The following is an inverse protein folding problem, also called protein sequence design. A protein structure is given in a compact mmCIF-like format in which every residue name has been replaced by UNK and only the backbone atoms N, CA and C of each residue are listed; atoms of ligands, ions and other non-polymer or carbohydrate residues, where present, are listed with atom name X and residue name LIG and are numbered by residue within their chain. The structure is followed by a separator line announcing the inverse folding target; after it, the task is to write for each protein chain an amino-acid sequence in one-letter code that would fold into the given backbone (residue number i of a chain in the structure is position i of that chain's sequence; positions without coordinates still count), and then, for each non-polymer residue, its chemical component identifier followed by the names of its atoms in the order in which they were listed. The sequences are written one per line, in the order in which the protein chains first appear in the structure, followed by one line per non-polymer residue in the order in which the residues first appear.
data_IF_221791678387
#
_entry.id   IF_221791678387
#
_cell.length_a   1.000
_cell.length_b   1.000
_cell.length_c   1.000
_cell.angle_alpha   90.00
_cell.angle_beta   90.00
_cell.angle_gamma   90.00
#
_symmetry.space_group_name_H-M   'P 1'
#
loop_
_entity.id
_entity.type
_entity.pdbx_description
1 polymer ?
#
# COMPACT_ATOMS: atom_id res chain seq x y z
N UNK A 1 -17.35 8.69 -12.54
CA UNK A 1 -16.70 7.75 -11.59
C UNK A 1 -18.02 6.93 -10.38
N UNK A 2 -17.78 6.28 -9.75
CA UNK A 2 -18.53 5.70 -8.59
C UNK A 2 -17.58 5.01 -8.03
N UNK A 3 -17.53 6.24 -6.75
CA UNK A 3 -16.32 5.83 -5.66
C UNK A 3 -16.44 4.66 -4.84
N UNK A 4 -17.55 4.22 -4.73
CA UNK A 4 -17.57 2.49 -4.34
C UNK A 4 -16.63 1.60 -5.09
N UNK A 5 -16.78 1.58 -6.20
CA UNK A 5 -16.51 0.83 -7.26
C UNK A 5 -14.97 0.81 -7.22
N UNK A 6 -14.30 2.73 -7.00
CA UNK A 6 -13.25 2.89 -7.50
C UNK A 6 -12.35 2.37 -5.96
N UNK A 7 -12.77 2.65 -4.87
CA UNK A 7 -12.35 1.64 -3.46
C UNK A 7 -12.43 0.27 -3.49
N UNK A 8 -13.33 -0.58 -3.83
CA UNK A 8 -13.61 -2.02 -4.01
C UNK A 8 -12.24 -2.58 -5.18
N UNK A 9 -11.98 -1.60 -5.96
CA UNK A 9 -10.96 -1.96 -6.91
C UNK A 9 -9.58 -1.48 -6.48
N UNK A 10 -9.51 -0.46 -5.48
CA UNK A 10 -7.95 -0.05 -4.87
C UNK A 10 -7.95 -1.27 -3.66
N UNK A 11 -8.63 -1.87 -3.34
CA UNK A 11 -8.39 -2.62 -2.24
C UNK A 11 -8.35 -4.32 -2.85
N UNK A 12 -8.81 -4.18 -4.11
CA UNK A 12 -8.52 -5.96 -4.43
C UNK A 12 -7.27 -6.07 -5.53
N UNK A 13 -6.93 -4.72 -6.30
CA UNK A 13 -5.54 -4.55 -6.88
C UNK A 13 -4.52 -4.72 -6.08
N UNK A 14 -4.36 -3.97 -4.27
CA UNK A 14 -3.48 -4.24 -3.49
C UNK A 14 -3.26 -5.66 -2.79
N UNK A 15 -4.56 -6.69 -2.50
CA UNK A 15 -4.18 -8.37 -2.34
C UNK A 15 -4.09 -8.26 -3.79
N UNK A 16 -4.20 -8.70 -5.18
CA UNK A 16 -3.50 -8.82 -6.41
C UNK A 16 -1.96 -8.60 -7.35
N UNK A 17 -1.55 -7.83 -5.81
CA UNK A 17 -0.03 -7.10 -5.97
C UNK A 17 0.63 -7.06 -5.10
N UNK A 18 1.05 -6.22 -4.27
CA UNK A 18 2.20 -6.97 -3.35
C UNK A 18 2.02 -7.49 -1.94
N UNK A 19 0.86 -7.35 -2.04
CA UNK A 19 0.11 -8.30 -0.23
C UNK A 19 -0.07 -9.14 -1.12
N UNK A 20 -0.24 -9.80 -2.03
CA UNK A 20 -0.72 -11.41 -2.48
C UNK A 20 0.71 -11.79 -3.21
N UNK A 21 1.89 -11.35 -3.46
CA UNK A 21 3.25 -11.56 -4.57
C UNK A 21 2.54 -11.80 -5.43
N UNK A 22 2.33 -10.59 -6.18
CA UNK A 22 1.60 -10.64 -8.05
C UNK A 22 1.73 -9.62 -8.59
N UNK A 23 1.39 -9.51 -9.56
CA UNK A 23 1.11 -8.07 -10.52
C UNK A 23 2.32 -7.72 -10.86
N UNK A 24 3.61 -8.27 -10.99
CA UNK A 24 4.74 -8.27 -11.49
C UNK A 24 4.53 -7.51 -12.76
N UNK A 25 5.58 -6.39 -13.51
CA UNK A 25 5.04 -5.96 -14.82
C UNK A 25 6.90 -5.36 -14.95
N UNK A 26 7.16 -5.31 -16.62
CA UNK A 26 8.27 -4.49 -17.22
C UNK A 26 8.43 -3.52 -16.81
N UNK A 27 9.50 -2.46 -15.66
CA UNK A 27 9.38 -1.10 -15.18
C UNK A 27 9.33 0.18 -16.20
N UNK A 28 8.79 1.05 -16.11
CA UNK A 28 8.80 2.11 -16.93
C UNK A 28 9.94 3.02 -16.97
N UNK A 29 10.37 2.71 -15.66
CA UNK A 29 11.30 4.19 -15.14
C UNK A 29 12.93 3.27 -14.95
N UNK A 30 14.16 3.19 -15.16
CA UNK A 30 14.92 2.68 -14.90
C UNK A 30 15.39 2.66 -13.39
N UNK A 31 15.71 1.21 -12.77
CA UNK A 31 16.28 0.66 -11.01
C UNK A 31 14.96 1.17 -10.57
N UNK A 32 13.57 0.68 -10.89
CA UNK A 32 12.23 0.80 -9.87
C UNK A 32 11.81 -0.67 -10.32
N UNK A 33 10.83 -0.98 -9.32
CA UNK A 33 9.57 -1.97 -9.86
C UNK A 33 8.56 -1.95 -9.85
N UNK A 34 7.95 -2.81 -10.26
CA UNK A 34 6.35 -2.17 -11.38
C UNK A 34 5.36 -3.59 -10.89
N UNK A 35 4.63 -3.08 -9.97
CA UNK A 35 2.89 -3.63 -10.30
C UNK A 35 2.15 -3.22 -11.04
N UNK A 36 1.21 -4.43 -11.48
CA UNK A 36 0.22 -3.84 -12.37
C UNK A 36 -0.77 -4.82 -12.19
N UNK A 37 -2.05 -4.05 -12.31
CA UNK A 37 -3.54 -4.95 -12.09
C UNK A 37 -4.49 -4.23 -12.89
N UNK A 38 -5.38 -5.06 -13.39
CA UNK A 38 -6.57 -4.57 -14.16
C UNK A 38 -7.75 -5.22 -13.99
N UNK A 39 -8.56 -4.83 -14.42
CA UNK A 39 -10.14 -5.52 -14.38
C UNK A 39 -11.36 -4.53 -14.98
N UNK A 40 -11.94 -5.36 -16.11
CA UNK A 40 -12.83 -3.96 -16.88
C UNK A 40 -11.92 -2.84 -17.51
N UNK A 41 -12.89 -1.40 -16.99
CA UNK A 41 -12.39 -0.10 -17.21
C UNK A 41 -11.02 0.10 -15.91
N UNK A 42 -10.46 -0.30 -15.46
CA UNK A 42 -9.61 -0.24 -14.20
C UNK A 42 -8.61 -0.57 -14.58
N UNK A 43 -7.40 0.04 -14.29
CA UNK A 43 -5.99 -0.42 -14.03
C UNK A 43 -5.16 0.54 -12.88
N UNK A 44 -4.39 -0.56 -12.48
CA UNK A 44 -3.73 -0.40 -11.17
C UNK A 44 -2.15 -0.31 -11.26
N UNK A 45 -1.61 0.46 -11.53
CA UNK A 45 0.05 0.40 -11.19
C UNK A 45 0.77 1.02 -10.11
N UNK A 46 1.49 0.79 -9.20
CA UNK A 46 2.14 0.85 -8.36
C UNK A 46 4.13 1.08 -8.81
N UNK A 47 4.13 2.04 -8.58
CA UNK A 47 5.68 2.11 -9.40
C UNK A 47 6.72 2.40 -7.81
N UNK A 48 7.61 2.17 -7.86
CA UNK A 48 8.57 2.24 -6.45
C UNK A 48 9.94 2.28 -6.39
N UNK A 49 10.90 2.73 -5.91
CA UNK A 49 12.15 2.67 -5.44
C UNK A 49 12.66 1.62 -4.98
N UNK A 50 13.98 1.02 -4.56
CA UNK A 50 14.14 0.04 -3.34
C UNK A 50 15.36 0.54 -2.83
N UNK A 51 16.21 0.79 -1.79
CA UNK A 51 17.31 0.76 -1.29
C UNK A 51 17.61 -0.55 -0.49
N UNK A 52 18.61 -0.51 0.54
CA UNK A 52 18.82 -1.34 1.75
C UNK A 52 17.87 -0.88 2.46
N UNK A 53 17.72 0.04 3.10
CA UNK A 53 16.53 -0.02 4.14
C UNK A 53 15.41 0.85 3.82
N UNK A 54 15.87 1.62 2.25
CA UNK A 54 14.21 2.56 2.64
C UNK A 54 13.61 2.47 1.29
N UNK A 55 12.29 2.53 0.78
CA UNK A 55 11.52 2.58 -0.44
C UNK A 55 10.73 3.91 -0.48
N UNK A 56 10.29 3.88 -1.52
CA UNK A 56 9.62 5.16 -2.09
C UNK A 56 8.31 4.90 -3.40
N UNK A 57 7.41 5.27 -3.63
CA UNK A 57 6.71 5.02 -4.96
C UNK A 57 5.50 5.52 -4.73
N UNK A 58 4.78 5.22 -6.14
CA UNK A 58 3.44 5.90 -6.21
C UNK A 58 2.86 4.75 -6.66
N UNK A 59 1.19 4.87 -5.93
CA UNK A 59 0.03 4.05 -6.88
C UNK A 59 -0.48 4.64 -7.34
N UNK A 60 -1.11 4.29 -8.40
CA UNK A 60 -2.06 5.01 -9.17
C UNK A 60 -2.91 4.66 -10.21
N UNK A 61 -4.26 4.70 -9.79
CA UNK A 61 -5.63 4.24 -10.62
C UNK A 61 -6.27 4.79 -11.14
N UNK A 62 -6.57 3.94 -13.10
CA UNK A 62 -6.89 4.72 -13.90
C UNK A 62 -7.85 3.86 -14.36
N UNK A 63 -9.01 4.98 -14.89
CA UNK A 63 -10.31 4.29 -15.31
C UNK A 63 -10.62 5.19 -16.57
N UNK A 64 -10.90 4.22 -17.45
CA UNK A 64 -10.85 4.47 -19.22
C UNK A 64 -9.36 5.28 -19.19
N UNK A 65 -8.01 4.96 -19.42
CA UNK A 65 -6.83 5.86 -19.48
C UNK A 65 -6.41 6.78 -18.52
N UNK A 66 -7.90 7.35 -18.42
CA UNK A 66 -7.09 8.72 -17.59
C UNK A 66 -7.17 8.17 -15.95
N UNK A 67 -6.26 8.87 -15.37
CA UNK A 67 -5.84 8.88 -13.97
C UNK A 67 -6.34 9.42 -13.12
N UNK A 68 -7.26 8.89 -12.13
CA UNK A 68 -8.00 9.46 -11.43
C UNK A 68 -8.03 9.18 -9.93
N UNK A 69 -7.28 8.99 -9.52
CA UNK A 69 -6.50 8.24 -7.87
C UNK A 69 -4.96 8.04 -7.54
N UNK A 70 -4.30 8.66 -7.15
CA UNK A 70 -2.90 8.24 -6.68
C UNK A 70 -2.70 8.36 -5.31
N UNK A 71 -1.73 7.77 -4.88
CA UNK A 71 -1.03 7.71 -3.21
C UNK A 71 0.56 7.61 -3.54
N UNK A 72 0.83 8.83 -3.27
CA UNK A 72 2.75 8.77 -2.77
C UNK A 72 2.98 7.72 -1.34
N UNK A 73 4.03 7.13 -1.33
CA UNK A 73 4.52 6.28 -0.06
C UNK A 73 5.87 6.99 0.17
N UNK A 74 6.38 6.77 1.50
CA UNK A 74 7.97 6.36 2.25
C UNK A 74 7.97 5.65 3.18
N UNK A 75 8.91 4.98 3.03
CA UNK A 75 8.88 3.76 4.10
C UNK A 75 10.18 3.25 4.17
N UNK A 76 10.73 2.77 5.65
CA UNK A 76 12.14 2.27 5.97
C UNK A 76 11.74 1.02 6.79
N UNK A 77 13.11 0.01 6.67
CA UNK A 77 13.10 -0.98 8.01
C UNK A 77 14.40 -0.81 8.45
N UNK A 78 14.37 -0.93 9.23
CA UNK A 78 15.50 -0.72 10.61
C UNK A 78 16.79 -1.68 10.18
N UNK A 79 16.08 -3.33 9.85
CA UNK A 79 17.15 -4.29 9.48
C UNK A 79 16.70 -4.52 7.90
N UNK A 80 17.35 -5.21 7.42
CA UNK A 80 16.95 -6.18 5.97
C UNK A 80 16.52 -7.43 6.47
N UNK A 81 15.24 -7.56 6.52
CA UNK A 81 14.39 -8.68 7.48
C UNK A 81 13.44 -9.02 6.02
N UNK A 82 13.63 -9.89 5.51
CA UNK A 82 12.44 -10.84 5.09
C UNK A 82 11.65 -10.93 5.69
N UNK A 83 11.73 -11.68 7.29
CA UNK A 83 10.64 -11.80 8.19
C UNK A 83 9.46 -10.95 9.04
N UNK A 84 9.81 -9.61 8.51
CA UNK A 84 9.31 -8.31 8.85
C UNK A 84 8.62 -7.42 7.52
N UNK A 85 8.87 -8.24 6.24
CA UNK A 85 8.28 -8.06 5.17
C UNK A 85 7.46 -8.89 5.08
N UNK A 86 7.36 -10.40 5.34
CA UNK A 86 6.36 -11.63 5.35
C UNK A 86 5.31 -11.14 5.94
N UNK A 87 5.87 -10.54 7.16
CA UNK A 87 4.51 -10.24 7.83
C UNK A 87 3.58 -9.25 7.64
N UNK A 88 4.48 -8.03 7.45
CA UNK A 88 3.89 -6.76 6.65
C UNK A 88 2.49 -7.45 5.70
N UNK A 89 3.40 -8.27 4.66
CA UNK A 89 2.11 -9.01 3.57
C UNK A 89 1.18 -9.32 4.38
N UNK A 90 1.49 -10.46 5.15
CA UNK A 90 0.25 -11.10 6.12
C UNK A 90 -0.94 -10.11 7.30
N UNK A 91 -0.25 -8.96 7.27
CA UNK A 91 -1.36 -7.85 7.84
C UNK A 91 -1.69 -7.19 7.30
N UNK A 92 -1.35 -6.77 5.88
CA UNK A 92 -2.06 -6.54 4.79
C UNK A 92 -3.22 -7.62 4.22
N UNK A 93 -3.07 -8.88 4.12
CA UNK A 93 -3.69 -9.34 3.78
C UNK A 93 -4.70 -9.85 5.14
N UNK A 94 -4.88 -9.77 6.16
CA UNK A 94 -5.47 -9.78 7.07
C UNK A 94 -6.61 -8.92 7.31
N UNK A 95 -5.89 -7.73 6.82
CA UNK A 95 -6.26 -6.49 7.11
C UNK A 95 -7.00 -5.79 5.61
N UNK A 96 -7.07 -6.47 4.48
CA UNK A 96 -7.37 -6.03 3.11
C UNK A 96 -8.18 -4.70 2.93
N UNK A 97 -9.45 -5.00 3.78
CA UNK A 97 -10.56 -4.03 3.29
C UNK A 97 -9.90 -2.64 4.69
N UNK A 98 -9.24 -2.74 5.31
CA UNK A 98 -8.95 -1.33 6.68
C UNK A 98 -7.55 -1.17 6.41
N UNK A 99 -6.44 -1.54 6.09
CA UNK A 99 -4.81 -1.12 6.12
C UNK A 99 -4.70 0.04 5.03
N UNK A 100 -3.94 0.84 5.20
CA UNK A 100 -3.93 1.86 4.23
C UNK A 100 -5.04 2.50 3.81
N UNK A 101 -6.46 3.21 4.50
CA UNK A 101 -7.52 3.34 4.36
C UNK A 101 -7.61 4.97 5.42
N UNK A 102 -9.00 5.15 5.57
CA UNK A 102 -8.97 5.62 6.46
C UNK A 102 -9.37 5.00 7.87
N UNK A 103 -9.36 3.67 7.99
CA UNK A 103 -9.49 2.71 9.28
C UNK A 103 -8.25 2.89 10.22
N UNK A 104 -8.49 2.91 11.24
CA UNK A 104 -7.22 2.31 12.33
C UNK A 104 -7.20 1.03 12.29
N UNK A 105 -6.14 0.41 12.58
CA UNK A 105 -5.95 -0.90 12.08
C UNK A 105 -4.40 -1.45 13.44
N UNK A 106 -4.88 -2.30 14.50
CA UNK A 106 -4.04 -2.96 15.09
C UNK A 106 -4.53 -4.64 14.98
N UNK A 107 -2.84 -5.39 14.61
CA UNK A 107 -3.09 -6.67 14.25
C UNK A 107 -1.63 -7.34 14.88
N UNK A 108 -1.94 -8.41 15.46
CA UNK A 108 -0.80 -9.06 16.17
C UNK A 108 -1.02 -10.46 15.69
N UNK A 109 0.89 -11.19 15.79
CA UNK A 109 0.51 -12.14 15.23
C UNK A 109 2.30 -12.29 16.01
N UNK A 110 2.43 -13.54 17.34
CA UNK A 110 3.10 -14.01 17.78
C UNK A 110 3.88 -12.61 19.03
N UNK A 111 5.07 -12.39 18.90
CA UNK A 111 6.05 -11.29 19.46
C UNK A 111 5.77 -9.85 18.08
N UNK A 112 5.14 -9.75 16.83
CA UNK A 112 5.27 -8.80 15.90
C UNK A 112 3.45 -8.40 16.27
N UNK A 113 3.73 -6.83 16.14
CA UNK A 113 2.13 -6.07 15.92
C UNK A 113 2.42 -5.32 14.91
N UNK A 114 1.50 -4.86 14.07
CA UNK A 114 1.30 -4.22 12.89
C UNK A 114 0.54 -3.46 13.67
N UNK A 115 0.59 -1.76 13.49
CA UNK A 115 -0.48 -0.76 13.67
C UNK A 115 -0.84 0.09 12.18
N UNK A 116 -1.58 0.43 11.40
CA UNK A 116 -1.96 1.47 10.92
C UNK A 116 -2.63 2.47 11.37
N UNK A 117 -1.75 3.53 11.49
CA UNK A 117 -3.40 5.16 11.81
C UNK A 117 -3.44 5.87 10.65
N UNK A 118 -4.75 6.74 10.81
CA UNK A 118 -5.29 7.19 9.53
C UNK A 118 -5.09 8.86 10.30
N UNK A 119 -5.08 9.76 9.59
CA UNK A 119 -5.69 10.93 9.61
C UNK A 119 -6.72 11.72 8.68
N UNK A 120 -6.99 11.08 8.27
CA UNK A 120 -8.10 11.22 6.86
C UNK A 120 -9.35 10.71 7.90
N UNK A 121 -10.48 11.84 6.90
CA UNK A 121 -11.73 11.55 7.09
C UNK A 121 -11.86 10.51 6.17
N UNK A 122 -13.25 9.59 6.43
CA UNK A 122 -13.91 8.36 5.91
C UNK A 122 -14.37 8.35 4.33
N UNK A 123 -13.16 8.50 3.77
CA UNK A 123 -13.10 9.04 2.05
C UNK A 123 -11.75 8.84 1.36
N UNK A 124 -12.14 7.69 -0.10
CA UNK A 124 -11.19 7.31 -1.13
C UNK A 124 -10.70 8.65 -1.42
N UNK A 125 -11.34 10.18 -1.13
CA UNK A 125 -11.03 11.56 -1.53
C UNK A 125 -9.71 11.83 -0.79
N UNK A 126 -9.10 11.43 0.05
CA UNK A 126 -8.09 12.04 0.99
C UNK A 126 -7.73 10.82 1.78
N UNK A 127 -6.57 10.07 1.71
CA UNK A 127 -6.23 9.28 2.44
C UNK A 127 -4.50 9.11 2.87
N UNK A 128 -4.46 9.70 3.79
CA UNK A 128 -3.51 10.15 4.84
C UNK A 128 -3.21 8.99 6.00
N UNK A 129 -1.84 8.65 6.48
CA UNK A 129 -1.53 7.85 7.26
C UNK A 129 -0.33 7.47 7.63
N UNK A 130 -0.28 6.21 8.56
CA UNK A 130 1.30 5.92 9.26
C UNK A 130 0.84 4.42 9.27
N UNK A 131 1.65 3.51 8.77
CA UNK A 131 2.05 2.16 8.99
C UNK A 131 3.10 1.84 9.95
N UNK A 132 3.50 0.85 11.35
CA UNK A 132 4.55 0.63 11.95
C UNK A 132 4.03 -0.85 12.19
N UNK A 133 5.50 -1.44 12.35
CA UNK A 133 5.50 -2.80 13.24
C UNK A 133 6.79 -2.87 13.62
N UNK A 134 6.59 -3.26 14.61
CA UNK A 134 6.72 -3.47 16.00
C UNK A 134 7.42 -5.22 16.35
N UNK A 135 8.69 -5.39 17.09
CA UNK A 135 8.62 -6.54 17.60
C UNK A 135 9.25 -6.84 19.07
N UNK A 136 8.51 -7.15 20.19
CA UNK A 136 8.72 -6.92 21.40
C UNK A 136 8.89 -5.32 21.99
N UNK A 137 7.40 -4.56 21.18
CA UNK A 137 7.88 -3.30 21.81
C UNK A 137 8.50 -2.15 20.78
N UNK A 138 9.67 -2.77 19.87
CA UNK A 138 10.57 -1.83 19.16
C UNK A 138 10.37 -2.10 17.75
N UNK A 139 10.53 -0.76 17.09
CA UNK A 139 9.89 -0.41 16.14
C UNK A 139 11.08 -1.07 14.96
N UNK A 140 10.63 -1.51 13.98
CA UNK A 140 11.50 -2.13 12.93
C UNK A 140 10.96 -1.54 11.84
N UNK A 141 10.02 -0.99 11.45
CA UNK A 141 9.31 -0.33 10.12
C UNK A 141 8.60 0.88 10.22
N UNK A 142 8.81 1.59 9.70
CA UNK A 142 7.96 2.61 9.26
C UNK A 142 7.98 3.37 7.52
N UNK A 143 5.95 3.34 7.70
CA UNK A 143 5.36 3.85 6.37
C UNK A 143 4.87 4.97 6.17
N UNK A 144 4.56 5.72 5.53
CA UNK A 144 4.12 7.30 5.70
C UNK A 144 3.23 7.23 4.05
N UNK A 145 1.72 7.49 4.23
CA UNK A 145 1.54 8.00 2.77
C UNK A 145 0.48 8.13 3.01
N UNK A 146 0.43 9.57 1.64
CA UNK A 146 -0.46 10.26 1.49
C UNK A 146 -1.03 10.44 -0.25
N UNK A 147 -2.12 10.22 -0.28
CA UNK A 147 -2.75 10.58 -1.89
C UNK A 147 -4.67 10.67 -1.93
N UNK A 148 -5.17 10.62 -2.84
CA UNK A 148 -7.07 10.26 -2.85
C UNK A 148 -6.96 10.82 -4.29
N UNK A 149 -8.49 11.23 -4.82
CA UNK A 149 -8.73 11.49 -5.78
C UNK A 149 -8.12 12.86 -6.50
N UNK A 150 -7.83 12.66 -7.73
CA UNK A 150 -6.90 13.80 -8.64
C UNK A 150 -7.73 14.31 -9.88
N UNK A 151 -9.19 13.38 -9.89
CA UNK A 151 -10.39 13.92 -10.83
C UNK A 151 -11.48 13.66 -10.22
#
# INVERSE_FOLDING_TARGET
MNKEKLLQFLLEARTKTYAGDGGEATPVFSDSDQLEYNRGDYFYRDVYYSGKRKFMGIETIYYKEESVWSMSYFGSCNKESKEVYDFLKQALLKNWDSARTWKNVEWKKGSYKYVCRSDSKESIEKIVGTEEIFYKEQSLYQFFYGGGLIK
#
